data_IF_596814112351
#
_entry.id   IF_596814112351
#
_cell.length_a   1.000
_cell.length_b   1.000
_cell.length_c   1.000
_cell.angle_alpha   90.00
_cell.angle_beta   90.00
_cell.angle_gamma   90.00
#
_symmetry.space_group_name_H-M   'P 1'
#
loop_
_entity.id
_entity.type
_entity.pdbx_description
1 polymer ?
#
# COMPACT_ATOMS: atom_id res chain seq x y z
N UNK A 1 1.27 -9.42 23.42
CA UNK A 1 1.51 -9.67 22.21
C UNK A 1 1.21 -8.70 21.32
N UNK A 2 2.14 -8.30 20.24
CA UNK A 2 1.97 -8.11 19.28
C UNK A 2 1.92 -9.26 18.19
N UNK A 3 1.21 -9.73 17.52
CA UNK A 3 1.27 -11.13 16.63
C UNK A 3 2.33 -10.71 15.59
N UNK A 4 3.96 -11.64 15.15
CA UNK A 4 4.39 -11.49 14.33
C UNK A 4 3.47 -11.83 12.96
N UNK A 5 3.04 -11.60 11.87
CA UNK A 5 2.63 -11.70 10.50
C UNK A 5 3.87 -12.42 9.57
N UNK A 6 5.12 -11.48 10.10
CA UNK A 6 6.02 -11.87 8.48
C UNK A 6 6.13 -13.15 8.42
N UNK A 7 5.85 -14.49 8.96
CA UNK A 7 5.58 -15.81 7.95
C UNK A 7 4.29 -16.39 8.12
N UNK A 8 3.30 -15.81 7.79
CA UNK A 8 1.61 -15.88 8.23
C UNK A 8 1.01 -15.00 6.65
N UNK A 9 0.19 -16.32 5.99
CA UNK A 9 -0.85 -15.74 5.20
C UNK A 9 -2.43 -16.00 6.47
N UNK A 10 -2.90 -14.63 5.95
CA UNK A 10 -3.94 -14.58 6.47
C UNK A 10 -5.06 -15.21 5.36
N UNK A 11 -6.22 -15.82 5.95
CA UNK A 11 -6.77 -16.85 5.00
C UNK A 11 -8.13 -15.41 5.23
N UNK A 12 -8.65 -14.90 4.26
CA UNK A 12 -10.06 -13.96 4.21
C UNK A 12 -11.08 -14.54 3.67
N UNK A 13 -12.36 -14.64 3.61
CA UNK A 13 -13.23 -15.12 2.83
C UNK A 13 -13.22 -14.43 1.60
N UNK A 14 -12.57 -13.53 1.40
CA UNK A 14 -12.62 -13.27 -0.28
C UNK A 14 -11.25 -13.20 -0.65
N UNK A 15 -10.58 -14.07 -0.19
CA UNK A 15 -9.04 -14.63 -0.92
C UNK A 15 -8.23 -14.52 0.88
N UNK A 16 -7.19 -14.00 0.41
CA UNK A 16 -6.07 -14.02 1.36
C UNK A 16 -4.93 -12.69 1.39
N UNK A 17 -4.53 -12.36 2.10
CA UNK A 17 -3.61 -11.46 2.47
C UNK A 17 -2.09 -11.74 3.26
N UNK A 18 -1.28 -11.14 3.05
CA UNK A 18 0.22 -11.69 3.68
C UNK A 18 0.92 -10.15 3.82
N UNK A 19 1.69 -10.22 4.87
CA UNK A 19 2.94 -8.72 4.82
C UNK A 19 4.14 -9.48 4.33
N UNK A 20 4.57 -8.16 3.50
CA UNK A 20 5.29 -8.02 2.46
C UNK A 20 6.74 -7.29 2.74
N UNK A 21 6.47 -6.23 3.63
CA UNK A 21 7.24 -5.38 3.91
C UNK A 21 6.50 -4.92 4.83
N UNK A 22 7.72 -4.21 6.41
CA UNK A 22 7.18 -3.40 7.59
C UNK A 22 8.59 -2.92 7.84
N UNK A 23 8.47 -1.58 8.42
CA UNK A 23 9.16 -0.44 9.44
C UNK A 23 8.59 0.17 10.24
N UNK A 24 8.97 1.19 10.96
CA UNK A 24 8.75 1.82 12.35
C UNK A 24 7.63 2.69 11.60
N UNK A 25 7.39 2.81 10.46
CA UNK A 25 6.54 4.19 9.93
C UNK A 25 5.22 3.11 8.76
N UNK A 26 5.88 1.87 8.36
CA UNK A 26 4.88 1.43 7.80
C UNK A 26 4.70 0.08 7.33
N UNK A 27 3.57 -0.27 7.20
CA UNK A 27 3.31 -2.03 6.54
C UNK A 27 3.02 -1.90 5.36
N UNK A 28 3.31 -3.15 4.45
CA UNK A 28 2.96 -3.38 3.39
C UNK A 28 2.16 -4.96 3.12
N UNK A 29 0.96 -4.76 2.87
CA UNK A 29 0.69 -6.04 3.17
C UNK A 29 0.58 -6.53 1.40
N UNK A 30 0.19 -7.61 0.81
CA UNK A 30 -0.28 -8.21 -0.58
C UNK A 30 -1.75 -8.63 -0.21
N UNK A 31 -2.29 -8.45 -1.03
CA UNK A 31 -3.99 -8.78 -0.82
C UNK A 31 -4.42 -9.41 -1.94
N UNK A 32 -5.02 -10.75 -2.12
CA UNK A 32 -5.35 -11.47 -3.29
C UNK A 32 -6.94 -11.71 -3.05
N UNK A 33 -7.21 -10.29 -3.66
CA UNK A 33 -9.04 -10.66 -3.96
C UNK A 33 -9.57 -11.57 -5.19
N UNK A 34 -10.25 -12.49 -4.58
CA UNK A 34 -10.74 -13.45 -5.58
C UNK A 34 -11.72 -12.48 -6.47
N UNK A 35 -11.45 -12.94 -8.08
CA UNK A 35 -13.00 -12.61 -8.53
C UNK A 35 -14.77 -12.94 -8.38
N UNK A 36 -15.23 -11.77 -8.09
CA UNK A 36 -16.68 -11.80 -7.63
C UNK A 36 -16.90 -11.41 -6.20
N UNK A 37 -15.23 -11.66 -5.33
CA UNK A 37 -15.02 -10.92 -4.21
C UNK A 37 -15.29 -9.55 -3.88
N UNK A 38 -15.53 -9.59 -2.21
CA UNK A 38 -15.21 -7.95 -1.86
C UNK A 38 -15.10 -7.91 -0.70
N UNK A 39 -13.64 -6.78 -0.18
CA UNK A 39 -14.15 -6.27 1.05
C UNK A 39 -15.07 -6.34 2.01
N UNK A 40 -14.74 -6.63 3.01
CA UNK A 40 -16.04 -5.33 4.28
C UNK A 40 -16.17 -3.95 3.77
N UNK A 41 -17.21 -3.29 3.86
CA UNK A 41 -17.30 -2.13 4.04
C UNK A 41 -17.12 -1.49 5.83
N UNK A 42 -15.22 -1.01 5.76
CA UNK A 42 -14.83 -0.43 6.68
C UNK A 42 -14.30 0.57 6.86
N UNK A 43 -13.56 0.96 7.94
CA UNK A 43 -13.00 2.40 7.85
C UNK A 43 -11.79 2.38 8.67
N UNK A 44 -10.32 2.89 8.79
CA UNK A 44 -9.68 2.88 9.80
C UNK A 44 -9.81 4.01 10.74
N UNK A 45 -9.80 4.39 11.75
CA UNK A 45 -10.15 5.61 12.65
C UNK A 45 -8.55 6.43 12.32
N UNK A 46 -8.23 5.56 12.74
CA UNK A 46 -5.75 6.16 12.98
C UNK A 46 -5.44 6.29 11.93
N UNK A 47 -5.37 5.33 11.05
CA UNK A 47 -4.59 4.86 10.29
C UNK A 47 -4.67 5.08 9.04
N UNK A 48 -3.98 5.62 7.67
CA UNK A 48 -4.53 5.92 6.57
C UNK A 48 -4.01 4.68 5.91
N UNK A 49 -4.26 4.68 4.43
CA UNK A 49 -4.03 3.54 3.66
C UNK A 49 -3.71 3.76 2.26
N UNK A 50 -2.44 3.29 1.75
CA UNK A 50 -2.12 3.30 0.46
C UNK A 50 -2.40 2.23 -0.59
N UNK A 51 -3.68 2.38 -1.56
CA UNK A 51 -3.26 1.06 -2.09
C UNK A 51 -2.76 1.54 -4.09
N UNK A 52 -2.17 0.26 -4.22
CA UNK A 52 -1.12 0.23 -5.56
C UNK A 52 -1.68 -1.24 -6.22
N UNK A 53 -2.90 -1.49 -7.17
CA UNK A 53 -3.50 -2.35 -7.84
C UNK A 53 -2.45 -3.01 -8.72
N UNK A 54 -1.64 -3.96 -8.39
CA UNK A 54 -0.61 -4.54 -9.26
C UNK A 54 -0.74 -5.24 -10.18
N UNK A 55 -2.32 -5.77 -10.46
CA UNK A 55 -2.95 -6.73 -11.02
C UNK A 55 -4.48 -6.40 -11.06
N UNK A 56 -4.71 -7.22 -12.12
CA UNK A 56 -6.51 -6.84 -12.53
C UNK A 56 -7.64 -5.76 -12.00
N UNK A 57 -8.85 -5.81 -12.33
CA UNK A 57 -9.62 -5.01 -12.03
C UNK A 57 -10.25 -4.76 -10.61
N UNK A 58 -10.71 -3.56 -10.27
CA UNK A 58 -11.30 -3.89 -8.61
C UNK A 58 -11.99 -2.31 -8.87
N UNK A 59 -13.37 -2.28 -8.17
CA UNK A 59 -13.95 -1.44 -8.09
C UNK A 59 -14.08 -0.92 -6.85
N UNK A 60 -13.29 0.25 -6.29
CA UNK A 60 -13.06 0.74 -4.79
C UNK A 60 -14.67 1.71 -4.67
N UNK A 61 -14.99 1.28 -3.62
CA UNK A 61 -16.72 2.11 -3.38
C UNK A 61 -16.36 2.61 -1.87
N UNK A 62 -17.22 3.77 -1.80
CA UNK A 62 -17.21 4.61 -0.08
C UNK A 62 -18.41 5.02 -0.34
N UNK A 63 -18.77 5.17 1.26
CA UNK A 63 -21.06 5.26 1.74
C UNK A 63 -21.09 6.32 0.27
N UNK A 64 -20.34 7.44 -0.16
CA UNK A 64 -20.87 7.76 -1.47
C UNK A 64 -19.73 7.38 -2.35
N UNK A 65 -20.53 7.09 -3.87
CA UNK A 65 -19.62 7.19 -5.06
C UNK A 65 -18.99 5.89 -4.66
N UNK A 66 -17.84 5.80 -5.76
CA UNK A 66 -16.86 4.79 -6.13
C UNK A 66 -16.09 5.15 -7.24
N UNK A 67 -14.45 4.48 -7.52
CA UNK A 67 -13.70 4.40 -8.02
C UNK A 67 -13.57 3.04 -9.00
N UNK A 68 -13.70 2.69 -10.14
CA UNK A 68 -12.70 1.73 -10.88
C UNK A 68 -11.44 2.19 -10.72
N UNK A 69 -10.30 0.73 -10.02
CA UNK A 69 -9.12 0.93 -10.30
C UNK A 69 -8.37 -0.20 -11.31
N UNK A 70 -7.43 -0.06 -12.27
CA UNK A 70 -6.89 -0.89 -13.15
C UNK A 70 -5.63 -1.15 -12.85
N UNK A 71 -5.10 -2.54 -12.96
CA UNK A 71 -3.80 -2.57 -12.69
C UNK A 71 -2.91 -1.87 -13.51
N UNK A 72 -2.19 -1.62 -12.82
CA UNK A 72 -0.92 -0.69 -12.12
C UNK A 72 -1.21 0.78 -12.08
N UNK A 73 -2.31 0.69 -11.21
CA UNK A 73 -3.20 2.44 -10.39
C UNK A 73 -2.83 2.17 -8.85
N UNK A 74 -3.61 3.43 -8.31
CA UNK A 74 -2.93 3.98 -7.16
C UNK A 74 -4.17 4.58 -6.60
N UNK A 75 -4.59 4.81 -5.04
CA UNK A 75 -4.97 5.73 -4.19
C UNK A 75 -4.87 5.96 -2.88
N UNK A 76 -4.76 6.80 -2.42
CA UNK A 76 -5.40 6.91 -1.09
C UNK A 76 -6.11 7.79 -0.42
N UNK A 77 -6.30 6.32 0.71
CA UNK A 77 -7.65 6.56 1.41
C UNK A 77 -7.20 7.10 3.12
N UNK A 78 -7.80 8.29 3.24
CA UNK A 78 -7.52 8.66 4.53
C UNK A 78 -8.40 8.38 5.97
N UNK A 79 -7.59 8.29 6.98
CA UNK A 79 -8.38 7.45 8.11
C UNK A 79 -9.80 8.04 7.67
N UNK A 80 -10.75 7.41 8.90
CA UNK A 80 -11.91 7.57 8.95
C UNK A 80 -13.13 7.49 7.68
N UNK A 81 -12.40 6.92 6.38
CA UNK A 81 -13.27 6.86 5.33
C UNK A 81 -13.41 5.26 5.34
N UNK A 82 -14.94 5.33 5.00
CA UNK A 82 -15.53 4.08 5.25
C UNK A 82 -15.49 3.62 3.76
N UNK A 83 -14.86 2.70 3.51
CA UNK A 83 -14.46 1.95 1.83
C UNK A 83 -15.06 0.01 2.07
N UNK A 84 -14.71 -0.30 0.76
CA UNK A 84 -14.62 -1.47 0.25
C UNK A 84 -14.51 -1.76 -1.20
N UNK A 85 -13.61 -2.96 -1.22
CA UNK A 85 -12.97 -3.19 -2.62
C UNK A 85 -13.98 -4.78 -3.66
N UNK A 86 -14.11 -4.27 -4.15
CA UNK A 86 -15.14 -5.33 -5.36
C UNK A 86 -13.74 -6.02 -6.19
N UNK A 87 -13.52 -7.01 -6.41
CA UNK A 87 -12.82 -7.50 -7.74
C UNK A 87 -13.37 -8.26 -8.65
N UNK A 88 -13.77 -7.50 -9.84
CA UNK A 88 -13.99 -7.67 -11.18
C UNK A 88 -13.38 -8.76 -11.51
N UNK A 89 -12.05 -9.10 -11.29
CA UNK A 89 -10.91 -9.90 -11.58
C UNK A 89 -10.46 -10.29 -10.68
N UNK A 90 -9.50 -11.91 -10.69
CA UNK A 90 -8.73 -11.53 -9.63
C UNK A 90 -7.39 -10.34 -9.56
N UNK A 91 -7.35 -9.98 -8.19
CA UNK A 91 -6.87 -8.73 -8.02
C UNK A 91 -5.71 -8.78 -7.20
N UNK A 92 -4.78 -8.59 -7.22
CA UNK A 92 -3.46 -8.40 -6.55
C UNK A 92 -3.36 -7.30 -6.36
N UNK A 93 -3.20 -6.49 -4.59
CA UNK A 93 -2.92 -4.74 -4.03
C UNK A 93 -1.92 -5.29 -3.32
N UNK A 94 -1.57 -3.88 -3.30
CA UNK A 94 -0.48 -3.72 -2.20
C UNK A 94 -1.10 -2.75 -1.65
N UNK A 95 -1.44 -3.20 -0.10
CA UNK A 95 -2.46 -2.51 0.63
C UNK A 95 -1.18 -1.69 1.92
N UNK A 96 -1.17 -0.55 2.12
CA UNK A 96 -0.49 0.19 2.61
C UNK A 96 -0.51 0.92 3.66
N UNK A 97 -0.35 0.48 4.80
CA UNK A 97 -0.95 1.08 6.27
C UNK A 97 0.01 2.01 7.09
N UNK A 98 -0.28 3.05 7.49
CA UNK A 98 0.56 3.72 8.16
C UNK A 98 -0.40 4.69 9.63
N UNK A 99 0.08 4.04 10.73
CA UNK A 99 0.86 3.43 10.96
C UNK A 99 0.13 2.26 10.81
N UNK A 100 1.20 0.40 11.08
CA UNK A 100 0.71 -0.74 11.05
C UNK A 100 -0.38 -1.07 12.49
N UNK A 101 -1.43 -1.29 12.32
CA UNK A 101 -2.46 -1.28 13.19
C UNK A 101 -3.52 -2.50 13.09
N UNK A 102 -3.61 -3.26 12.81
CA UNK A 102 -4.21 -4.23 12.34
C UNK A 102 -5.73 -4.62 13.53
N UNK A 103 -5.84 -4.31 14.26
CA UNK A 103 -6.65 -3.78 15.35
C UNK A 103 -8.02 -2.47 14.97
N UNK A 104 -7.02 -1.59 14.28
CA UNK A 104 -7.86 -0.24 13.85
C UNK A 104 -8.85 -0.59 12.53
N UNK A 105 -9.85 -1.02 12.71
CA UNK A 105 -11.13 -1.80 11.96
C UNK A 105 -12.18 -1.34 12.61
N UNK A 106 -12.94 -0.62 12.02
CA UNK A 106 -14.63 -0.37 12.78
C UNK A 106 -15.49 -1.20 11.17
N UNK A 107 -15.91 -2.53 10.96
CA UNK A 107 -16.84 -2.82 9.75
C UNK A 107 -18.32 -2.02 10.04
N UNK A 108 -19.04 -1.58 9.25
CA UNK A 108 -19.69 -1.27 9.00
C UNK A 108 -21.39 -2.63 8.65
N UNK A 109 -20.26 -3.16 7.38
CA UNK A 109 -21.28 -3.81 6.40
C UNK A 109 -20.29 -5.22 6.03
N UNK A 110 -20.54 -6.10 6.12
CA UNK A 110 -19.54 -7.53 5.92
C UNK A 110 -21.14 -8.56 5.06
N UNK A 111 -20.42 -9.06 3.99
CA UNK A 111 -21.22 -9.98 2.98
C UNK A 111 -20.90 -11.53 4.01
N UNK A 112 -20.14 -11.60 4.78
CA UNK A 112 -19.78 -12.92 5.65
C UNK A 112 -20.07 -12.85 7.12
N UNK A 113 -20.51 -11.91 7.59
CA UNK A 113 -21.36 -12.03 8.86
C UNK A 113 -20.23 -11.46 9.92
N UNK A 114 -19.24 -10.70 9.71
CA UNK A 114 -17.97 -10.03 10.63
C UNK A 114 -18.04 -8.89 11.15
N UNK A 115 -19.67 -8.25 10.70
CA UNK A 115 -19.74 -6.67 11.11
C UNK A 115 -19.15 -6.57 12.24
N UNK A 116 -19.28 -7.19 13.45
CA UNK A 116 -18.96 -6.99 14.80
C UNK A 116 -17.42 -7.74 15.73
N UNK A 117 -17.04 -8.46 14.18
CA UNK A 117 -15.76 -9.06 14.61
C UNK A 117 -14.84 -8.24 14.37
N UNK A 118 -13.38 -9.23 15.27
CA UNK A 118 -12.54 -8.25 15.29
C UNK A 118 -11.15 -8.43 14.13
N UNK A 119 -10.10 -8.61 13.92
CA UNK A 119 -9.46 -9.34 12.43
C UNK A 119 -9.29 -10.33 12.93
N UNK A 120 -8.90 -11.07 11.94
CA UNK A 120 -8.93 -12.49 11.71
C UNK A 120 -7.93 -13.49 12.94
N UNK A 121 -8.46 -13.92 13.81
CA UNK A 121 -7.85 -14.88 14.72
C UNK A 121 -6.72 -16.06 14.01
N UNK A 122 -5.87 -16.53 14.71
CA UNK A 122 -4.73 -17.40 14.30
C UNK A 122 -4.99 -18.46 13.65
N UNK A 123 -6.86 -18.59 13.95
CA UNK A 123 -7.33 -19.97 13.55
C UNK A 123 -7.34 -19.93 11.93
N UNK A 124 -7.35 -18.23 11.33
CA UNK A 124 -6.97 -18.55 9.82
C UNK A 124 -5.91 -18.33 9.23
N UNK A 125 -4.87 -18.34 10.50
CA UNK A 125 -3.01 -18.57 9.70
C UNK A 125 -2.92 -19.30 9.10
N UNK A 126 -1.87 -19.17 8.23
CA UNK A 126 -1.67 -20.49 7.42
C UNK A 126 -0.02 -19.79 7.07
N UNK A 127 0.97 -20.83 7.19
CA UNK A 127 2.88 -20.96 6.90
C UNK A 127 2.66 -20.11 5.71
N UNK A 128 3.75 -18.87 5.71
CA UNK A 128 3.85 -18.35 4.34
C UNK A 128 4.76 -19.66 3.58
N UNK A 129 4.89 -19.72 1.84
CA UNK A 129 5.19 -20.66 1.18
C UNK A 129 5.80 -20.14 0.36
N UNK A 130 6.65 -20.60 -0.34
CA UNK A 130 8.10 -19.63 -1.67
C UNK A 130 7.01 -19.16 -2.45
N UNK A 131 5.98 -18.99 -3.03
CA UNK A 131 5.23 -17.85 -3.85
C UNK A 131 5.03 -16.85 -2.93
N UNK A 132 5.07 -16.30 -1.54
CA UNK A 132 4.91 -15.44 -0.98
C UNK A 132 6.67 -14.18 -0.69
N UNK A 133 6.35 -13.50 -1.51
CA UNK A 133 7.27 -12.52 -1.09
C UNK A 133 7.71 -11.68 -0.21
N UNK A 134 8.79 -11.27 0.05
CA UNK A 134 9.52 -10.40 0.78
C UNK A 134 10.27 -9.20 0.65
N UNK A 135 9.49 -8.12 0.72
CA UNK A 135 10.28 -6.88 0.07
C UNK A 135 11.82 -6.44 0.86
N UNK A 136 12.95 -6.59 0.48
CA UNK A 136 14.15 -6.47 1.28
C UNK A 136 14.31 -5.21 1.30
N UNK A 137 15.57 -4.44 2.42
CA UNK A 137 15.60 -3.14 2.55
C UNK A 137 16.11 -2.22 1.69
N UNK A 138 15.59 -1.19 1.82
CA UNK A 138 16.23 -0.11 0.64
C UNK A 138 17.59 -0.35 0.74
N UNK A 139 18.01 -0.03 -1.00
CA UNK A 139 19.31 0.33 -1.00
C UNK A 139 19.63 1.21 -2.07
N UNK A 140 21.13 1.73 -2.57
CA UNK A 140 21.40 2.46 -3.41
C UNK A 140 20.63 1.51 -4.84
N UNK A 141 20.83 0.42 -4.77
CA UNK A 141 21.09 -0.49 -6.28
C UNK A 141 20.32 -1.66 -5.02
N UNK A 142 19.00 -1.41 -5.27
CA UNK A 142 18.50 -2.61 -5.22
C UNK A 142 18.35 -3.92 -6.16
N UNK A 143 18.41 -5.01 -5.52
CA UNK A 143 17.96 -5.77 -6.35
C UNK A 143 16.30 -5.72 -6.76
N UNK A 144 16.16 -5.87 -8.21
CA UNK A 144 14.60 -6.16 -8.83
C UNK A 144 13.73 -7.23 -8.05
N UNK A 145 12.13 -7.35 -7.93
CA UNK A 145 12.05 -8.26 -7.73
C UNK A 145 10.51 -8.14 -8.55
N UNK A 146 10.23 -9.59 -9.16
CA UNK A 146 9.30 -9.48 -10.03
C UNK A 146 7.75 -9.74 -9.43
N UNK A 147 6.70 -8.91 -9.49
CA UNK A 147 5.25 -9.91 -8.88
C UNK A 147 4.32 -9.34 -10.07
N UNK A 148 3.19 -10.47 -10.14
CA UNK A 148 2.14 -9.63 -11.03
C UNK A 148 1.93 -8.95 -12.21
N UNK A 149 3.23 -9.27 -12.66
CA UNK A 149 3.87 -8.40 -13.88
C UNK A 149 4.04 -7.03 -13.85
N UNK A 150 4.46 -6.94 -12.46
CA UNK A 150 5.53 -5.83 -12.03
C UNK A 150 6.71 -5.90 -11.53
N UNK A 151 7.24 -4.65 -12.14
CA UNK A 151 9.07 -4.49 -11.55
C UNK A 151 8.74 -4.11 -10.44
N UNK A 152 9.78 -4.28 -9.06
CA UNK A 152 9.69 -3.77 -7.96
C UNK A 152 10.95 -3.38 -7.15
N UNK A 153 11.54 -2.00 -7.06
CA UNK A 153 12.28 -2.31 -6.68
C UNK A 153 12.48 -1.04 -5.29
N UNK A 154 12.93 -1.61 -4.08
CA UNK A 154 12.97 -0.61 -2.71
C UNK A 154 14.51 0.19 -2.87
N UNK A 155 14.54 1.30 -2.93
CA UNK A 155 15.26 2.31 -3.68
C UNK A 155 15.90 3.34 -2.49
N UNK A 156 16.93 3.66 -1.81
CA UNK A 156 17.08 4.84 -0.81
C UNK A 156 17.57 6.16 -1.60
N UNK A 157 17.27 7.37 -1.75
CA UNK A 157 17.21 7.96 -2.31
C UNK A 157 17.94 8.88 -1.87
N UNK A 158 19.37 9.15 -2.47
CA UNK A 158 20.66 10.04 -2.00
C UNK A 158 20.51 11.36 -2.46
N UNK A 159 19.81 11.71 -3.92
CA UNK A 159 19.92 12.64 -4.37
C UNK A 159 18.76 12.94 -5.17
N UNK A 160 17.52 13.95 -5.63
CA UNK A 160 16.44 14.32 -5.45
C UNK A 160 16.17 14.19 -6.84
N UNK A 161 17.38 14.15 -7.91
CA UNK A 161 17.58 14.06 -9.37
C UNK A 161 16.90 12.65 -9.69
N UNK A 162 17.12 11.34 -8.75
CA UNK A 162 17.17 10.28 -8.47
C UNK A 162 14.88 10.30 -9.22
N UNK A 163 14.38 11.07 -8.28
CA UNK A 163 12.92 11.36 -8.24
C UNK A 163 12.74 12.07 -9.83
N UNK A 164 12.88 12.86 -10.07
CA UNK A 164 13.03 13.73 -11.46
C UNK A 164 12.95 12.81 -12.65
N UNK A 165 11.99 13.29 -13.43
CA UNK A 165 11.89 13.07 -15.16
C UNK A 165 11.48 11.03 -15.51
N UNK A 166 10.04 11.25 -14.20
CA UNK A 166 9.71 10.18 -13.84
C UNK A 166 8.25 9.77 -14.68
N UNK A 167 7.76 9.19 -15.15
CA UNK A 167 6.38 8.74 -16.56
C UNK A 167 5.24 8.60 -14.93
N UNK A 168 3.91 9.41 -16.03
CA UNK A 168 2.53 8.71 -14.79
C UNK A 168 2.62 7.55 -14.95
N UNK A 169 2.68 6.45 -15.74
CA UNK A 169 2.57 5.23 -15.87
C UNK A 169 3.41 4.37 -14.33
N UNK A 170 4.36 5.27 -13.83
CA UNK A 170 5.37 4.69 -12.90
C UNK A 170 4.63 5.19 -11.83
N UNK A 171 4.55 3.84 -10.41
CA UNK A 171 3.89 4.33 -8.97
C UNK A 171 4.89 4.12 -8.05
N UNK A 172 4.96 5.27 -7.28
CA UNK A 172 5.93 5.12 -6.13
C UNK A 172 4.87 5.05 -4.95
N UNK A 173 5.76 4.16 -3.61
CA UNK A 173 5.70 4.30 -2.54
C UNK A 173 6.50 5.11 -1.44
N UNK A 174 6.63 6.08 -1.05
CA UNK A 174 7.48 6.47 0.25
C UNK A 174 7.30 5.40 1.00
N UNK A 175 8.37 5.14 1.29
CA UNK A 175 8.23 4.02 2.79
C UNK A 175 9.31 4.90 3.86
N UNK A 176 9.62 5.50 3.82
CA UNK A 176 10.67 6.21 4.57
C UNK A 176 11.04 7.94 4.23
N UNK A 177 10.94 9.26 5.33
CA UNK A 177 10.95 10.11 5.08
C UNK A 177 10.23 11.13 3.69
N UNK A 178 10.55 11.32 2.43
CA UNK A 178 9.56 11.99 1.70
C UNK A 178 10.33 13.61 1.26
N UNK A 179 9.07 14.18 0.88
CA UNK A 179 9.02 15.49 0.88
C UNK A 179 8.66 16.77 1.72
N UNK A 180 9.73 17.50 1.74
CA UNK A 180 9.37 18.63 3.07
C UNK A 180 9.87 19.85 2.25
N UNK A 181 8.79 21.18 3.04
CA UNK A 181 8.85 22.70 2.42
C UNK A 181 9.35 22.94 4.32
N UNK A 182 10.23 24.31 3.73
CA UNK A 182 10.63 25.13 5.30
C UNK A 182 9.39 25.88 4.87
N UNK A 183 8.20 26.27 5.65
CA UNK A 183 7.93 27.52 6.02
C UNK A 183 7.90 28.56 7.07
N UNK A 184 8.37 29.15 6.81
CA UNK A 184 8.16 30.25 8.41
C UNK A 184 9.39 29.58 9.35
N UNK A 185 10.25 29.37 9.18
CA UNK A 185 10.49 28.41 10.01
C UNK A 185 10.66 27.18 10.72
N UNK A 186 9.30 26.90 9.86
CA UNK A 186 9.07 25.41 10.51
C UNK A 186 9.15 24.66 9.33
N UNK A 187 9.39 22.97 9.45
CA UNK A 187 9.97 22.21 8.53
C UNK A 187 8.14 21.42 8.51
N UNK A 188 7.74 21.32 7.26
CA UNK A 188 6.67 19.87 7.10
C UNK A 188 6.55 19.06 6.27
N UNK A 189 6.21 18.19 6.31
CA UNK A 189 5.94 17.45 5.66
C UNK A 189 4.96 17.39 4.11
N UNK A 190 5.58 17.20 2.72
CA UNK A 190 4.36 17.13 1.85
C UNK A 190 4.60 16.30 1.20
N UNK A 191 5.21 15.29 1.09
CA UNK A 191 4.78 13.17 1.19
C UNK A 191 5.40 12.76 2.66
N UNK A 192 4.92 12.00 2.96
CA UNK A 192 4.37 11.28 4.11
C UNK A 192 5.01 9.33 3.64
N UNK A 193 5.94 8.74 4.55
CA UNK A 193 5.18 7.63 4.33
C UNK A 193 3.81 7.19 4.75
N UNK A 194 3.72 5.72 3.35
CA UNK A 194 2.51 5.39 3.04
C UNK A 194 2.09 6.25 2.11
N UNK A 195 2.62 7.50 1.77
CA UNK A 195 2.06 8.32 0.41
C UNK A 195 2.04 7.11 -0.77
N UNK A 196 1.08 6.83 -1.81
CA UNK A 196 1.27 6.64 -3.27
C UNK A 196 1.39 7.82 -4.33
N UNK A 197 1.68 7.68 -5.02
CA UNK A 197 2.06 8.70 -6.24
C UNK A 197 2.75 8.44 -7.49
N UNK A 198 1.97 9.02 -8.58
CA UNK A 198 2.69 8.57 -9.41
C UNK A 198 3.48 9.38 -10.27
N UNK A 199 4.36 8.96 -11.02
CA UNK A 199 5.41 9.48 -11.41
C UNK A 199 5.73 10.59 -11.90
N UNK A 200 4.90 11.21 -12.51
CA UNK A 200 4.62 12.53 -13.25
C UNK A 200 4.43 13.61 -11.90
N UNK A 201 3.93 13.11 -10.97
CA UNK A 201 2.93 13.86 -9.52
C UNK A 201 4.17 14.00 -9.00
N UNK A 202 5.17 13.02 -8.74
CA UNK A 202 5.87 12.92 -7.93
C UNK A 202 7.46 14.03 -8.51
N UNK A 203 7.45 13.82 -9.88
CA UNK A 203 8.52 14.67 -10.61
C UNK A 203 8.28 16.11 -10.45
N UNK A 204 7.12 16.42 -10.41
CA UNK A 204 6.54 17.87 -10.08
C UNK A 204 6.67 18.39 -9.07
N UNK A 205 6.29 17.57 -7.75
CA UNK A 205 6.59 18.02 -6.49
C UNK A 205 7.85 18.14 -5.86
N UNK A 206 9.05 17.10 -6.79
CA UNK A 206 10.58 16.59 -6.45
C UNK A 206 11.09 18.00 -6.84
N UNK A 207 10.36 18.91 -8.19
CA UNK A 207 10.93 20.07 -8.69
C UNK A 207 10.83 21.16 -7.46
N UNK A 208 9.42 21.39 -6.68
CA UNK A 208 9.02 22.53 -5.51
C UNK A 208 9.80 22.34 -4.57
N UNK A 209 9.64 20.82 -4.06
CA UNK A 209 10.50 20.80 -2.66
C UNK A 209 11.42 19.94 -2.25
N UNK A 210 11.93 19.94 -0.89
CA UNK A 210 13.33 19.63 -1.15
C UNK A 210 12.83 18.02 -0.12
N UNK A 211 14.13 17.23 -0.96
CA UNK A 211 14.24 15.39 -0.32
C UNK A 211 14.23 15.56 1.10
N UNK A 212 13.67 15.17 2.10
CA UNK A 212 14.04 15.06 3.60
C UNK A 212 14.27 13.78 3.65
N UNK A 213 15.42 13.80 5.19
CA UNK A 213 16.46 12.91 5.51
C UNK A 213 15.94 11.37 5.06
N UNK A 214 16.69 10.48 4.49
CA UNK A 214 16.92 9.37 4.61
C UNK A 214 15.14 8.81 3.74
N UNK A 215 15.35 9.46 2.82
CA UNK A 215 13.79 8.61 2.03
C UNK A 215 14.40 7.87 1.15
N UNK A 216 13.13 6.67 1.67
CA UNK A 216 13.33 5.52 1.01
C UNK A 216 12.16 5.42 -0.10
N UNK A 217 11.90 4.58 -0.74
CA UNK A 217 10.60 4.73 -2.01
C UNK A 217 10.60 3.37 -2.32
N UNK A 218 9.54 2.83 -2.73
CA UNK A 218 8.89 1.69 -3.56
C UNK A 218 8.99 1.85 -4.73
N UNK A 219 9.81 1.38 -6.27
CA UNK A 219 9.10 2.14 -6.82
C UNK A 219 8.66 0.52 -8.14
N UNK A 220 7.57 0.98 -8.90
CA UNK A 220 6.91 -0.17 -9.04
C UNK A 220 6.78 0.14 -10.62
N UNK A 221 6.91 -0.72 -11.75
CA UNK A 221 6.75 -0.62 -13.06
C UNK A 221 5.76 -1.71 -13.94
N UNK A 222 5.15 -1.84 -15.32
CA UNK A 222 4.61 -2.88 -15.07
C UNK A 222 6.04 -3.17 -15.99
N UNK A 223 6.28 -4.74 -16.28
CA UNK A 223 6.72 -5.59 -17.25
C UNK A 223 6.44 -5.09 -18.48
N UNK A 224 6.85 -4.69 -19.62
CA UNK A 224 6.85 -4.46 -20.89
C UNK A 224 7.49 -5.79 -21.84
#
# INVERSE_FOLDING_TARGET
MDMDYKDVIVKKPWGQEYLCYNNNEIAIWLLHIKKGEKTSLHCHPNKNTGFVVLDGQTKLSFIRGGVDIYGLNKINIFRSRFHSTYAVTDSFIFEIETPEDKEDLIRLEDSYGREDKPYESSSHHLPKNDACIWIDEASISPSELELCGCKISHLQIIDKKQLLNKKEEEVFVITNGGLVVDDKGKRQKILWPGDTIDGQTLDRLTRAFKLDYYTTVLHITKNV
#
